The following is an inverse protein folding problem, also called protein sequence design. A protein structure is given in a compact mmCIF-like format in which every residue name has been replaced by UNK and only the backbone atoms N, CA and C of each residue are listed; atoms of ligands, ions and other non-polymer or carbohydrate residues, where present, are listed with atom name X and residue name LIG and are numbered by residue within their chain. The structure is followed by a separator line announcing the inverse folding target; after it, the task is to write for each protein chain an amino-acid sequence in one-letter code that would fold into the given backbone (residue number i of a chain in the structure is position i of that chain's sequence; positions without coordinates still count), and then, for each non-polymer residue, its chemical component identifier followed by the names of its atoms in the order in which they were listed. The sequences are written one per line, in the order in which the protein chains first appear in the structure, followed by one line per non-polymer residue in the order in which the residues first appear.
data_IF_850486595699
#
_entry.id   IF_850486595699
#
_cell.length_a   1.000
_cell.length_b   1.000
_cell.length_c   1.000
_cell.angle_alpha   90.00
_cell.angle_beta   90.00
_cell.angle_gamma   90.00
#
_symmetry.space_group_name_H-M   'P 1'
#
loop_
_entity.id
_entity.type
_entity.pdbx_description
1 polymer ?
#
# COMPACT_ATOMS: atom_id res chain seq x y z
N UNK A 1 -33.68 36.48 -57.27
CA UNK A 1 -32.60 35.44 -57.83
C UNK A 1 -31.16 35.63 -56.65
N UNK A 2 -31.14 34.67 -55.69
CA UNK A 2 -29.79 34.93 -54.93
C UNK A 2 -29.86 35.67 -53.64
N UNK A 3 -30.97 35.11 -52.42
CA UNK A 3 -30.02 35.14 -51.18
C UNK A 3 -29.29 33.34 -50.70
N UNK A 4 -28.22 33.42 -50.32
CA UNK A 4 -27.41 32.41 -49.65
C UNK A 4 -25.88 32.44 -49.24
N UNK A 5 -25.48 32.36 -48.20
CA UNK A 5 -24.24 31.93 -47.87
C UNK A 5 -23.88 32.94 -46.63
N UNK A 6 -24.41 33.12 -45.23
CA UNK A 6 -23.45 33.51 -43.80
C UNK A 6 -24.04 32.55 -42.96
N UNK A 7 -24.10 31.20 -42.53
CA UNK A 7 -24.17 30.57 -41.47
C UNK A 7 -23.42 28.97 -41.66
N UNK A 8 -21.70 29.57 -41.77
CA UNK A 8 -20.63 28.32 -41.14
C UNK A 8 -19.74 28.59 -40.11
N UNK A 9 -19.53 29.99 -40.15
CA UNK A 9 -18.24 30.34 -39.11
C UNK A 9 -18.34 30.21 -37.77
N UNK A 10 -19.93 29.94 -37.34
CA UNK A 10 -19.99 30.76 -35.37
C UNK A 10 -19.76 29.09 -35.30
N UNK A 11 -19.84 28.20 -35.84
CA UNK A 11 -20.06 26.55 -34.91
C UNK A 11 -18.60 26.05 -34.56
N UNK A 12 -17.93 26.25 -35.63
CA UNK A 12 -16.47 25.71 -35.49
C UNK A 12 -15.54 26.03 -33.98
N UNK A 13 -15.61 27.46 -34.27
CA UNK A 13 -14.84 28.46 -32.80
C UNK A 13 -15.93 28.48 -31.50
N UNK A 14 -16.85 28.17 -31.75
CA UNK A 14 -17.48 27.53 -30.09
C UNK A 14 -16.92 26.03 -30.05
N UNK A 15 -17.15 25.20 -31.02
CA UNK A 15 -16.42 23.75 -30.40
C UNK A 15 -14.89 23.59 -29.81
N UNK A 16 -14.28 24.65 -31.00
CA UNK A 16 -12.58 24.33 -30.64
C UNK A 16 -12.83 25.38 -29.27
N UNK A 17 -13.16 26.05 -28.22
CA UNK A 17 -13.38 26.81 -27.39
C UNK A 17 -13.82 26.01 -26.16
N UNK A 18 -14.93 25.06 -26.92
CA UNK A 18 -15.40 24.16 -25.43
C UNK A 18 -14.21 22.96 -25.29
N UNK A 19 -14.02 22.77 -26.24
CA UNK A 19 -12.71 21.49 -26.30
C UNK A 19 -11.40 22.37 -25.71
N UNK A 20 -11.03 23.41 -25.40
CA UNK A 20 -10.20 23.77 -25.24
C UNK A 20 -10.27 24.53 -23.43
N UNK A 21 -11.56 24.75 -23.30
CA UNK A 21 -12.04 24.84 -21.98
C UNK A 21 -12.24 24.01 -21.33
N UNK A 22 -12.61 22.50 -21.83
CA UNK A 22 -13.06 21.53 -20.98
C UNK A 22 -11.34 20.46 -20.79
N UNK A 23 -10.70 20.89 -21.94
CA UNK A 23 -8.83 20.31 -21.77
C UNK A 23 -8.29 20.84 -20.86
N UNK A 24 -8.30 22.28 -20.79
CA UNK A 24 -7.48 23.34 -19.46
C UNK A 24 -8.91 22.81 -18.41
N UNK A 25 -9.50 22.76 -18.31
CA UNK A 25 -10.26 22.08 -16.96
C UNK A 25 -9.64 21.17 -16.22
N UNK A 26 -9.88 19.75 -17.27
CA UNK A 26 -9.12 18.45 -16.74
C UNK A 26 -7.50 18.28 -16.85
N UNK A 27 -7.08 19.44 -17.28
CA UNK A 27 -5.30 19.60 -16.87
C UNK A 27 -5.31 20.00 -15.69
N UNK A 28 -6.29 21.06 -14.97
CA UNK A 28 -6.34 21.69 -13.82
C UNK A 28 -6.44 20.65 -13.08
N UNK A 29 -7.10 19.62 -12.89
CA UNK A 29 -7.12 18.75 -12.02
C UNK A 29 -6.43 17.37 -11.87
N UNK A 30 -5.95 16.91 -12.93
CA UNK A 30 -5.17 15.51 -12.92
C UNK A 30 -3.55 16.31 -12.89
N UNK A 31 -2.94 16.09 -11.17
CA UNK A 31 -1.41 16.48 -11.59
C UNK A 31 -0.57 15.27 -12.37
N UNK A 32 -1.12 14.35 -13.62
CA UNK A 32 -0.33 13.55 -14.58
C UNK A 32 -0.61 14.26 -15.80
N UNK A 33 -1.57 15.06 -16.27
CA UNK A 33 -2.11 15.45 -17.41
C UNK A 33 -1.01 15.45 -18.27
N UNK A 34 0.13 16.66 -17.90
CA UNK A 34 1.36 16.90 -18.89
C UNK A 34 2.33 16.08 -18.42
N UNK A 35 2.12 14.64 -18.02
CA UNK A 35 3.28 13.58 -17.88
C UNK A 35 3.62 12.97 -19.24
N UNK A 36 4.60 12.54 -19.60
CA UNK A 36 5.07 11.68 -20.81
C UNK A 36 4.01 10.45 -20.56
N UNK A 37 3.87 9.88 -21.78
CA UNK A 37 3.79 8.53 -21.70
C UNK A 37 5.31 7.91 -21.22
N UNK A 38 5.27 6.92 -20.39
CA UNK A 38 6.22 6.19 -20.03
C UNK A 38 6.09 4.65 -20.08
N UNK A 39 5.16 4.25 -20.32
CA UNK A 39 4.54 2.97 -19.87
C UNK A 39 4.29 2.54 -21.71
N UNK A 40 3.99 1.24 -21.70
CA UNK A 40 3.77 0.67 -22.97
C UNK A 40 2.65 -0.93 -22.37
N UNK A 41 1.78 -1.07 -23.12
CA UNK A 41 1.25 -2.50 -23.10
C UNK A 41 2.16 -3.70 -23.77
N UNK A 42 2.04 -4.69 -23.03
CA UNK A 42 2.72 -6.21 -24.10
C UNK A 42 1.72 -6.85 -23.65
N UNK A 43 1.43 -7.78 -24.74
CA UNK A 43 0.64 -8.99 -24.73
C UNK A 43 1.43 -10.05 -24.13
N UNK A 44 1.25 -10.72 -23.16
CA UNK A 44 2.18 -11.86 -23.24
C UNK A 44 0.92 -13.14 -23.16
N UNK A 45 1.26 -14.39 -22.99
CA UNK A 45 0.31 -15.74 -22.45
C UNK A 45 -0.47 -15.54 -21.83
N UNK A 46 -0.05 -14.84 -20.67
CA UNK A 46 -1.30 -15.13 -19.28
C UNK A 46 -1.86 -13.23 -19.23
N UNK A 47 -1.62 -12.18 -20.17
CA UNK A 47 -2.72 -11.56 -20.43
C UNK A 47 -1.43 -10.41 -20.67
N UNK A 48 -2.32 -9.04 -20.43
CA UNK A 48 -1.80 -7.42 -20.72
C UNK A 48 -0.60 -7.22 -19.74
N UNK A 49 0.80 -6.93 -19.76
CA UNK A 49 1.71 -6.36 -19.28
C UNK A 49 1.83 -4.76 -19.17
N UNK A 50 2.02 -4.28 -18.52
CA UNK A 50 2.39 -2.65 -18.80
C UNK A 50 3.78 -2.61 -18.18
N UNK A 51 4.43 -2.37 -19.01
CA UNK A 51 6.02 -2.13 -19.07
C UNK A 51 6.33 -0.98 -18.83
N UNK A 52 6.88 -0.37 -17.63
CA UNK A 52 7.09 1.06 -17.58
C UNK A 52 8.87 1.32 -18.01
N UNK A 53 8.80 2.52 -19.00
CA UNK A 53 10.49 2.45 -19.40
C UNK A 53 10.57 3.61 -18.20
N UNK A 54 11.57 3.40 -16.97
CA UNK A 54 12.18 4.46 -16.24
C UNK A 54 12.95 5.30 -16.59
N UNK A 55 13.46 5.15 -17.68
CA UNK A 55 14.44 6.16 -18.58
C UNK A 55 13.27 7.48 -18.88
N UNK A 56 12.24 7.35 -19.52
CA UNK A 56 11.35 7.92 -19.98
C UNK A 56 10.72 9.09 -18.73
N UNK A 57 10.56 8.93 -17.43
CA UNK A 57 10.21 9.52 -16.29
C UNK A 57 11.17 10.59 -16.50
N UNK A 58 10.25 11.80 -16.32
CA UNK A 58 10.98 13.03 -16.58
C UNK A 58 11.18 13.59 -14.76
N UNK A 59 10.18 14.83 -14.85
CA UNK A 59 10.02 15.49 -13.99
C UNK A 59 9.35 14.81 -12.83
N UNK A 60 9.16 15.71 -11.85
CA UNK A 60 8.58 15.23 -10.06
C UNK A 60 7.49 16.15 -10.08
N UNK A 61 6.26 15.54 -10.11
CA UNK A 61 4.99 15.87 -9.59
C UNK A 61 4.91 15.94 -8.27
N UNK A 62 3.87 16.94 -7.84
CA UNK A 62 3.40 17.06 -6.64
C UNK A 62 1.99 16.57 -6.43
N UNK A 63 1.97 15.56 -5.51
CA UNK A 63 0.63 15.03 -5.81
C UNK A 63 -0.61 15.17 -4.81
N UNK A 64 -1.50 15.85 -4.10
CA UNK A 64 -2.47 15.63 -3.23
C UNK A 64 -3.05 14.68 -2.84
N UNK A 65 -2.95 14.14 -1.65
CA UNK A 65 -3.55 13.35 -0.69
C UNK A 65 -4.89 12.72 -1.51
N UNK A 66 -5.42 13.98 -1.09
CA UNK A 66 -6.94 14.08 -1.90
C UNK A 66 -7.18 14.39 -3.25
N UNK A 67 -6.31 13.43 -4.10
CA UNK A 67 -6.48 13.35 -5.93
C UNK A 67 -6.53 11.39 -5.65
N UNK A 68 -5.81 10.89 -4.68
CA UNK A 68 -5.55 9.49 -4.26
C UNK A 68 -6.56 9.20 -3.62
N UNK A 69 -7.62 9.98 -2.85
CA UNK A 69 -8.34 9.53 -0.99
C UNK A 69 -9.31 10.04 -1.45
N UNK A 70 -10.32 9.42 -0.72
CA UNK A 70 -11.71 10.68 -0.18
C UNK A 70 -11.13 11.46 1.38
N UNK A 71 -11.70 12.05 2.08
CA UNK A 71 -11.67 13.14 3.47
C UNK A 71 -10.70 12.07 4.18
N UNK A 72 -9.62 12.76 4.74
CA UNK A 72 -8.60 12.15 5.95
C UNK A 72 -9.66 12.56 6.60
N UNK A 73 -9.76 11.70 7.36
CA UNK A 73 -9.85 11.48 8.79
C UNK A 73 -8.77 10.98 9.79
N UNK A 74 -9.18 11.85 11.29
CA UNK A 74 -8.23 12.24 12.15
C UNK A 74 -8.47 11.36 13.76
N UNK A 75 -7.77 10.46 13.95
CA UNK A 75 -8.43 9.09 14.72
C UNK A 75 -7.41 8.83 16.40
N UNK A 76 -7.94 9.75 17.28
CA UNK A 76 -7.00 9.56 18.29
C UNK A 76 -7.25 8.39 19.29
N UNK A 77 -5.95 7.16 19.45
CA UNK A 77 -6.39 6.05 19.89
C UNK A 77 -6.41 6.66 21.53
N UNK A 78 -7.61 5.40 21.86
CA UNK A 78 -7.62 5.60 23.39
C UNK A 78 -6.16 5.74 24.50
N UNK A 79 -6.33 6.52 25.24
CA UNK A 79 -5.21 7.06 26.31
C UNK A 79 -4.87 5.53 27.21
N UNK A 80 -5.76 4.79 27.78
CA UNK A 80 -5.71 4.24 28.44
C UNK A 80 -4.10 3.42 28.78
N UNK A 81 -3.63 2.98 29.75
CA UNK A 81 -2.41 2.01 29.72
C UNK A 81 -2.79 1.01 29.08
N UNK A 82 -3.28 0.06 29.03
CA UNK A 82 -3.55 -1.33 28.21
C UNK A 82 -4.09 -0.84 26.83
N UNK A 83 -4.46 0.35 26.33
CA UNK A 83 -4.48 0.39 24.70
C UNK A 83 -3.30 1.23 24.19
N UNK A 84 -2.26 1.33 24.65
CA UNK A 84 -0.94 2.27 24.37
C UNK A 84 0.09 1.65 23.13
N UNK A 85 0.20 2.03 22.20
CA UNK A 85 0.85 1.53 20.80
C UNK A 85 1.76 1.76 20.43
N UNK A 86 3.25 1.41 19.97
CA UNK A 86 4.28 1.84 19.81
C UNK A 86 4.38 2.46 18.37
N UNK A 87 5.41 3.18 18.50
CA UNK A 87 6.26 3.83 16.99
C UNK A 87 5.96 2.64 15.89
N UNK A 88 5.99 3.20 14.24
CA UNK A 88 6.15 2.32 13.19
C UNK A 88 5.52 1.28 13.42
N UNK A 89 4.23 0.78 13.85
CA UNK A 89 3.51 0.02 13.52
C UNK A 89 2.53 -0.10 12.36
N UNK A 90 2.55 -1.57 11.73
CA UNK A 90 1.78 -2.29 10.74
C UNK A 90 -0.37 -1.76 11.55
N UNK A 91 -0.64 -0.69 10.63
CA UNK A 91 -2.27 -0.41 11.15
C UNK A 91 -3.25 -1.01 10.23
N UNK A 92 -4.15 -1.78 10.03
CA UNK A 92 -5.12 -2.49 9.09
C UNK A 92 -6.07 -1.99 9.40
N UNK A 93 -6.73 -0.95 8.94
CA UNK A 93 -8.49 -0.30 8.76
C UNK A 93 -9.00 -0.77 7.76
N UNK A 94 -10.06 -1.03 8.60
CA UNK A 94 -11.88 -1.39 8.45
C UNK A 94 -12.63 -0.27 8.53
N UNK A 95 -14.13 -1.04 8.11
CA UNK A 95 -15.45 -0.42 7.74
C UNK A 95 -15.20 0.38 9.32
N UNK A 96 -15.29 -0.51 10.27
CA UNK A 96 -15.53 -0.14 12.24
C UNK A 96 -14.82 -0.38 12.88
N UNK A 97 -13.39 -0.84 12.27
CA UNK A 97 -12.38 -0.90 13.09
C UNK A 97 -10.75 -0.16 12.38
N UNK A 98 -10.48 -0.28 13.89
CA UNK A 98 -8.60 0.03 13.54
C UNK A 98 -7.85 -1.13 14.46
N UNK A 99 -6.70 -1.97 13.46
CA UNK A 99 -6.09 -3.10 14.59
C UNK A 99 -4.58 -2.54 14.24
N UNK A 100 -4.09 -2.21 15.14
CA UNK A 100 -2.72 -2.08 15.45
C UNK A 100 -1.71 -3.15 15.77
N UNK A 101 -0.74 -3.35 15.05
CA UNK A 101 0.05 -4.99 14.97
C UNK A 101 0.74 -5.04 16.50
N UNK A 102 1.48 -6.09 16.65
CA UNK A 102 2.22 -5.95 17.27
C UNK A 102 3.61 -4.82 17.11
N UNK A 103 4.53 -4.73 18.39
CA UNK A 103 5.75 -4.22 18.32
C UNK A 103 6.26 -4.71 19.29
N UNK A 104 7.60 -5.15 19.20
CA UNK A 104 8.55 -6.02 20.24
C UNK A 104 7.30 -7.00 20.86
N UNK A 105 7.32 -6.59 22.45
CA UNK A 105 6.61 -7.31 23.68
C UNK A 105 5.06 -6.76 23.85
N UNK A 106 4.50 -5.66 22.74
CA UNK A 106 3.59 -4.94 22.93
C UNK A 106 2.92 -6.33 21.93
N UNK A 107 1.35 -6.77 22.53
CA UNK A 107 0.44 -7.40 21.25
C UNK A 107 0.02 -6.42 20.42
N UNK A 108 -1.02 -7.50 19.41
CA UNK A 108 -2.03 -6.33 18.56
C UNK A 108 -2.80 -5.52 19.77
N UNK A 109 -3.71 -4.66 18.76
CA UNK A 109 -4.58 -4.05 19.89
C UNK A 109 -6.06 -3.62 18.83
N UNK A 110 -6.70 -3.81 19.07
CA UNK A 110 -8.12 -3.75 18.56
C UNK A 110 -9.09 -1.97 18.85
N UNK A 111 -9.18 -1.16 18.23
CA UNK A 111 -9.78 -0.22 18.81
C UNK A 111 -11.39 -0.03 17.29
N UNK A 112 -12.22 0.92 17.99
CA UNK A 112 -13.07 0.90 17.28
C UNK A 112 -13.12 1.93 16.14
N UNK A 113 -13.84 2.62 15.28
CA UNK A 113 -13.16 3.34 14.43
C UNK A 113 -12.95 5.12 14.33
N UNK A 114 -13.57 5.41 16.04
CA UNK A 114 -13.70 6.56 16.34
C UNK A 114 -12.15 6.81 17.65
N UNK A 115 -11.52 5.11 17.75
CA UNK A 115 -10.43 5.07 18.01
C UNK A 115 -10.45 5.12 19.65
N UNK A 116 -11.50 4.27 20.00
CA UNK A 116 -11.91 3.29 21.63
C UNK A 116 -11.46 2.31 21.85
N UNK A 117 -10.26 2.09 22.73
CA UNK A 117 -9.87 0.73 22.73
C UNK A 117 -11.15 -0.45 22.84
N UNK A 118 -11.05 -1.29 22.30
CA UNK A 118 -11.84 -2.49 22.43
C UNK A 118 -11.04 -3.45 23.18
N UNK A 119 -9.72 -4.14 23.03
CA UNK A 119 -9.13 -5.34 23.23
C UNK A 119 -8.11 -6.37 23.12
N UNK A 120 -7.04 -6.24 23.88
CA UNK A 120 -5.83 -6.75 23.28
C UNK A 120 -6.50 -8.13 22.17
N UNK A 121 -5.13 -8.61 21.14
CA UNK A 121 -5.74 -9.79 20.34
C UNK A 121 -4.59 -10.44 20.39
N UNK A 122 -4.89 -11.59 21.63
CA UNK A 122 -3.42 -12.24 21.80
C UNK A 122 -2.29 -12.40 22.98
N UNK A 123 -1.00 -12.72 22.55
CA UNK A 123 -0.27 -12.21 24.01
C UNK A 123 0.99 -12.36 23.25
N UNK A 124 2.17 -11.76 23.84
CA UNK A 124 3.59 -12.08 23.12
C UNK A 124 4.01 -13.06 23.79
N UNK A 125 4.84 -14.33 23.49
CA UNK A 125 5.23 -16.11 23.55
C UNK A 125 5.19 -16.77 22.78
N UNK A 126 5.44 -17.97 23.50
CA UNK A 126 5.08 -19.18 22.64
C UNK A 126 4.00 -20.14 22.77
N UNK A 127 3.03 -20.13 23.63
CA UNK A 127 1.79 -20.81 23.73
C UNK A 127 0.62 -20.70 22.57
N UNK A 128 -0.03 -21.21 22.44
CA UNK A 128 -1.04 -22.02 21.65
C UNK A 128 -1.09 -21.05 20.72
N UNK A 129 -1.55 -19.73 21.66
CA UNK A 129 -2.55 -18.60 20.89
C UNK A 129 -1.37 -16.84 21.09
N UNK A 130 -0.40 -17.66 21.20
CA UNK A 130 0.50 -16.34 21.13
C UNK A 130 1.68 -16.30 20.23
N UNK A 131 2.14 -15.24 20.21
CA UNK A 131 3.46 -14.72 19.16
C UNK A 131 4.11 -14.03 19.38
N UNK A 132 5.38 -14.21 18.33
CA UNK A 132 6.46 -13.09 18.52
C UNK A 132 6.25 -11.77 17.30
N UNK A 133 7.42 -11.81 16.52
CA UNK A 133 7.54 -11.28 15.41
C UNK A 133 6.04 -11.81 14.66
N UNK A 134 5.39 -10.70 13.93
CA UNK A 134 4.41 -10.66 13.20
C UNK A 134 4.31 -10.26 11.49
N UNK A 135 4.10 -11.31 10.61
CA UNK A 135 4.02 -10.65 9.40
C UNK A 135 3.36 -10.11 8.30
N UNK A 136 1.96 -10.83 8.56
CA UNK A 136 0.92 -10.17 7.69
C UNK A 136 -0.71 -10.43 8.90
N UNK A 137 -1.50 -9.85 8.31
CA UNK A 137 -2.87 -9.45 9.28
C UNK A 137 -3.85 -9.49 8.46
N UNK A 138 -4.83 -9.32 8.45
CA UNK A 138 -6.73 -9.84 7.25
C UNK A 138 -7.55 -9.01 9.38
N UNK A 139 -8.05 -8.07 8.80
CA UNK A 139 -9.38 -7.84 9.78
C UNK A 139 -10.33 -8.19 9.07
N UNK A 140 -11.10 -8.71 9.18
CA UNK A 140 -12.35 -9.65 8.59
C UNK A 140 -13.87 -9.29 9.55
N UNK A 141 -13.94 -8.31 8.79
CA UNK A 141 -15.09 -7.43 10.22
C UNK A 141 -16.54 -8.36 9.42
N UNK A 142 -16.78 -8.66 8.56
CA UNK A 142 -17.78 -9.54 8.15
C UNK A 142 -18.51 -10.83 8.86
N UNK A 143 -17.27 -11.25 9.39
CA UNK A 143 -16.88 -12.81 9.97
C UNK A 143 -16.81 -12.85 11.04
N UNK A 144 -16.62 -11.62 11.84
CA UNK A 144 -16.12 -11.29 13.14
C UNK A 144 -15.03 -11.94 13.24
N UNK A 145 -14.44 -11.89 12.55
CA UNK A 145 -12.56 -13.07 12.58
C UNK A 145 -10.93 -11.53 12.38
N UNK A 146 -10.42 -12.00 13.29
CA UNK A 146 -9.00 -11.75 12.61
C UNK A 146 -7.57 -12.79 12.56
N UNK A 147 -7.26 -12.73 11.54
CA UNK A 147 -6.14 -13.41 10.86
C UNK A 147 -4.75 -13.29 11.31
N UNK A 148 -3.70 -13.47 12.09
CA UNK A 148 -2.58 -13.22 12.05
C UNK A 148 -1.61 -14.60 11.47
N UNK A 149 -0.60 -13.69 10.74
CA UNK A 149 0.52 -15.27 10.05
C UNK A 149 2.04 -14.49 11.08
N UNK A 150 2.16 -15.59 12.01
CA UNK A 150 3.39 -15.44 13.16
C UNK A 150 4.56 -15.11 12.01
N UNK A 151 5.94 -14.73 12.15
CA UNK A 151 7.03 -14.79 11.68
C UNK A 151 7.27 -16.27 11.61
N UNK A 152 8.26 -16.88 10.62
CA UNK A 152 8.21 -18.11 10.10
C UNK A 152 6.93 -19.54 10.82
N UNK A 153 6.03 -19.50 10.60
CA UNK A 153 4.60 -19.95 11.40
C UNK A 153 4.38 -21.03 10.48
N UNK A 154 3.45 -22.14 10.36
CA UNK A 154 2.64 -22.97 10.06
C UNK A 154 0.99 -22.99 10.23
N UNK A 155 0.76 -21.92 10.69
CA UNK A 155 -0.52 -21.87 10.94
C UNK A 155 -0.45 -20.11 11.07
N UNK A 156 -2.18 -19.77 10.68
CA UNK A 156 -2.19 -18.79 11.38
C UNK A 156 -3.45 -18.63 12.31
N UNK A 157 -3.05 -18.12 13.47
CA UNK A 157 -3.52 -17.38 14.20
C UNK A 157 -4.96 -16.60 14.23
N UNK A 158 -6.01 -17.31 14.61
CA UNK A 158 -7.63 -16.35 14.72
C UNK A 158 -8.07 -16.30 15.91
N UNK A 159 -8.46 -15.22 15.98
CA UNK A 159 -9.69 -14.55 17.16
C UNK A 159 -10.66 -14.07 16.72
N UNK A 160 -11.04 -13.67 17.06
CA UNK A 160 -12.34 -13.11 16.78
C UNK A 160 -12.64 -11.41 17.45
N UNK A 161 -13.57 -10.59 17.10
CA UNK A 161 -13.21 -9.01 17.30
C UNK A 161 -13.24 -8.90 18.92
N UNK A 162 -13.72 -9.76 19.71
CA UNK A 162 -13.58 -9.84 21.14
C UNK A 162 -12.41 -10.12 21.60
N UNK A 163 -11.20 -10.78 20.93
CA UNK A 163 -9.79 -11.15 21.32
C UNK A 163 -10.32 -12.28 22.04
N UNK A 164 -11.09 -13.39 21.78
CA UNK A 164 -10.98 -14.54 21.96
C UNK A 164 -10.88 -15.65 21.00
N UNK A 165 -9.71 -16.68 21.57
CA UNK A 165 -8.86 -17.22 20.12
C UNK A 165 -10.05 -18.29 19.98
N UNK A 166 -10.01 -18.34 18.30
CA UNK A 166 -10.77 -19.23 17.43
C UNK A 166 -9.57 -20.55 17.39
N UNK A 167 -10.23 -21.40 16.62
CA UNK A 167 -9.14 -22.11 16.09
C UNK A 167 -7.79 -21.75 15.24
N UNK A 168 -6.82 -22.10 15.03
CA UNK A 168 -6.06 -21.96 14.09
C UNK A 168 -6.06 -22.62 12.87
N UNK A 169 -5.61 -22.05 11.85
CA UNK A 169 -5.67 -22.66 10.83
C UNK A 169 -4.35 -23.04 10.21
N UNK A 170 -4.49 -24.31 10.17
CA UNK A 170 -2.76 -24.90 9.95
C UNK A 170 -2.67 -24.86 8.55
N UNK A 171 -1.08 -24.49 8.33
CA UNK A 171 -0.79 -24.35 6.99
C UNK A 171 -0.29 -25.90 6.49
N UNK A 172 -0.33 -25.96 4.71
CA UNK A 172 -0.05 -27.26 4.46
C UNK A 172 1.73 -27.30 4.57
N UNK A 173 2.55 -25.74 4.76
CA UNK A 173 3.81 -26.08 4.78
C UNK A 173 4.14 -24.75 5.74
N UNK A 174 4.93 -24.49 6.20
CA UNK A 174 5.94 -23.25 6.89
C UNK A 174 5.72 -22.08 5.82
N UNK A 175 6.09 -21.18 6.44
CA UNK A 175 5.85 -20.14 5.47
C UNK A 175 6.71 -18.77 6.42
N UNK A 176 7.86 -18.97 5.79
CA UNK A 176 9.21 -18.15 6.43
C UNK A 176 8.94 -16.89 6.00
N UNK A 177 8.45 -15.78 4.85
CA UNK A 177 7.99 -14.68 4.74
C UNK A 177 6.80 -14.82 4.31
N UNK A 178 5.51 -14.66 4.04
CA UNK A 178 4.57 -14.31 3.53
C UNK A 178 2.99 -13.57 3.56
N UNK A 179 2.56 -13.32 2.58
CA UNK A 179 1.12 -12.72 2.46
C UNK A 179 -0.10 -13.46 2.73
N UNK A 180 -1.30 -13.36 2.93
CA UNK A 180 -2.06 -14.47 2.70
C UNK A 180 -3.62 -13.31 2.43
N UNK A 181 -4.61 -14.21 1.98
CA UNK A 181 -6.27 -13.63 2.31
C UNK A 181 -7.03 -14.89 1.96
N UNK A 182 -7.81 -14.73 3.36
CA UNK A 182 -9.09 -15.76 3.92
C UNK A 182 -10.14 -15.01 3.26
N UNK A 183 -10.58 -16.40 2.93
CA UNK A 183 -11.86 -16.61 2.23
C UNK A 183 -12.80 -17.07 3.46
N UNK A 184 -13.60 -16.54 4.33
CA UNK A 184 -14.04 -16.82 5.54
C UNK A 184 -15.59 -18.04 4.77
N UNK A 185 -16.49 -17.48 4.33
CA UNK A 185 -17.30 -18.10 3.65
C UNK A 185 -17.08 -19.54 2.87
N UNK A 186 -15.61 -19.44 2.09
CA UNK A 186 -15.66 -20.31 1.65
C UNK A 186 -14.24 -21.52 2.42
N UNK A 187 -14.32 -21.01 3.48
CA UNK A 187 -12.99 -21.70 4.45
C UNK A 187 -11.81 -21.95 3.51
N UNK A 188 -11.29 -21.31 2.78
CA UNK A 188 -10.23 -21.22 1.61
C UNK A 188 -9.10 -20.10 2.34
N UNK A 189 -7.80 -20.33 2.01
CA UNK A 189 -6.89 -19.41 2.22
C UNK A 189 -6.06 -19.40 1.25
N UNK A 190 -5.74 -18.19 0.30
CA UNK A 190 -4.72 -18.17 -0.31
C UNK A 190 -3.06 -17.66 0.14
N UNK A 191 -2.42 -18.29 -0.14
CA UNK A 191 -0.90 -18.02 0.45
C UNK A 191 0.28 -17.52 -0.75
N UNK A 192 0.93 -16.37 -0.28
CA UNK A 192 1.96 -16.36 -0.87
C UNK A 192 3.49 -16.24 -0.30
N UNK A 193 4.30 -17.12 -0.47
CA UNK A 193 5.55 -16.93 0.21
C UNK A 193 6.62 -16.46 -0.54
N UNK A 194 7.57 -15.71 0.22
CA UNK A 194 9.52 -15.36 -0.63
C UNK A 194 9.19 -17.45 -0.61
N UNK A 195 10.01 -17.50 -1.79
CA UNK A 195 10.41 -18.75 -2.34
C UNK A 195 11.68 -19.11 -2.09
N UNK A 196 12.45 -19.58 -1.06
CA UNK A 196 13.59 -19.82 -0.83
C UNK A 196 14.13 -21.03 -1.92
N UNK A 197 15.58 -21.44 -2.37
CA UNK A 197 15.82 -22.10 -2.66
C UNK A 197 15.48 -23.63 -2.17
N UNK A 198 14.87 -24.56 -2.91
CA UNK A 198 14.46 -25.66 -2.39
C UNK A 198 13.03 -25.24 -2.13
N UNK A 199 12.27 -24.29 -2.20
CA UNK A 199 11.00 -24.20 -1.41
C UNK A 199 9.85 -24.69 -2.74
N UNK A 200 9.24 -25.91 -2.03
CA UNK A 200 7.82 -25.88 -3.21
C UNK A 200 7.00 -25.15 -4.06
N UNK A 201 6.88 -24.18 -3.24
CA UNK A 201 5.79 -22.87 -4.20
C UNK A 201 6.26 -21.35 -3.54
N UNK A 202 5.53 -21.18 -4.88
CA UNK A 202 5.66 -19.42 -4.21
C UNK A 202 4.03 -18.94 -4.16
N UNK A 203 3.38 -19.54 -4.54
CA UNK A 203 1.71 -19.19 -4.58
C UNK A 203 0.85 -20.64 -4.88
N UNK A 204 0.03 -21.15 -3.02
CA UNK A 204 -1.01 -21.89 -3.07
C UNK A 204 -2.09 -21.70 -2.87
N UNK A 205 -3.32 -22.40 -2.74
CA UNK A 205 -4.88 -21.83 -1.61
C UNK A 205 -4.69 -23.58 -1.12
N UNK A 206 -5.73 -23.49 0.03
CA UNK A 206 -5.46 -24.53 1.30
C UNK A 206 -6.86 -24.33 1.58
N UNK A 207 -7.77 -25.26 2.25
CA UNK A 207 -8.93 -25.55 2.46
C UNK A 207 -8.33 -24.50 4.60
N UNK A 208 -9.01 -24.81 5.44
CA UNK A 208 -9.05 -24.62 7.07
C UNK A 208 -8.16 -25.42 7.51
N UNK A 209 -8.09 -26.96 7.12
CA UNK A 209 -7.67 -27.80 7.60
C UNK A 209 -6.47 -27.99 7.11
N UNK A 210 -5.99 -27.16 6.40
CA UNK A 210 -4.62 -27.40 5.86
C UNK A 210 -4.42 -28.76 4.29
N UNK A 211 -5.34 -28.89 4.00
CA UNK A 211 -5.09 -29.27 2.89
C UNK A 211 -5.17 -28.48 1.81
N UNK A 212 -4.17 -28.90 0.67
CA UNK A 212 -4.06 -27.91 -0.21
C UNK A 212 -5.13 -28.32 -1.54
N UNK A 213 -5.41 -26.83 -2.56
CA UNK A 213 -6.25 -27.04 -3.08
C UNK A 213 -5.17 -26.86 -4.67
N UNK A 214 -4.80 -25.65 -4.72
CA UNK A 214 -3.92 -25.41 -6.23
C UNK A 214 -2.37 -25.00 -5.40
N UNK A 215 -1.65 -25.21 -6.53
CA UNK A 215 -0.43 -25.02 -6.07
C UNK A 215 0.69 -24.38 -7.57
N UNK A 216 1.42 -23.25 -7.44
CA UNK A 216 2.50 -22.95 -8.62
C UNK A 216 3.66 -23.00 -7.76
N UNK A 217 4.77 -23.57 -8.46
CA UNK A 217 5.90 -24.11 -8.13
C UNK A 217 6.38 -22.58 -8.45
N UNK A 218 7.95 -22.25 -7.74
CA UNK A 218 8.42 -20.78 -8.20
C UNK A 218 8.89 -21.13 -9.56
N UNK A 219 9.63 -21.67 -9.93
CA UNK A 219 10.22 -21.01 -11.32
C UNK A 219 11.12 -20.35 -10.92
N UNK A 220 11.45 -19.56 -12.09
CA UNK A 220 12.15 -17.79 -12.44
C UNK A 220 11.58 -17.12 -11.06
N UNK A 221 10.82 -17.78 -10.12
CA UNK A 221 10.29 -16.56 -8.60
C UNK A 221 11.24 -17.01 -7.44
N UNK A 222 12.30 -18.40 -7.60
CA UNK A 222 13.10 -18.77 -6.61
C UNK A 222 13.85 -17.50 -6.16
N UNK A 223 14.09 -17.28 -4.82
CA UNK A 223 14.89 -16.53 -4.01
C UNK A 223 15.96 -17.22 -3.55
N UNK A 224 17.33 -16.91 -3.47
CA UNK A 224 18.44 -17.21 -2.59
C UNK A 224 18.07 -16.77 -1.02
N UNK A 225 18.32 -18.17 0.17
CA UNK A 225 18.20 -17.70 0.76
C UNK A 225 18.73 -16.94 1.99
N UNK A 226 17.94 -15.09 1.59
CA UNK A 226 18.80 -14.61 2.21
C UNK A 226 17.27 -13.74 2.61
N UNK A 227 17.33 -12.94 4.28
CA UNK A 227 16.25 -12.45 4.33
C UNK A 227 16.02 -11.03 4.11
N UNK A 228 17.08 -10.47 3.34
CA UNK A 228 16.89 -8.98 3.27
C UNK A 228 15.56 -8.92 1.90
N UNK A 229 15.57 -10.30 1.19
CA UNK A 229 14.41 -9.49 0.04
C UNK A 229 13.24 -10.05 0.58
N UNK A 230 11.96 -9.49 -0.32
CA UNK A 230 10.66 -9.45 0.63
C UNK A 230 9.76 -9.88 -0.41
N UNK A 231 8.47 -9.86 -0.04
CA UNK A 231 7.41 -9.62 -0.46
C UNK A 231 6.35 -8.96 -0.21
N UNK A 232 5.77 -8.19 -0.66
CA UNK A 232 4.69 -7.38 -0.61
C UNK A 232 3.25 -7.90 -1.42
N UNK A 233 2.42 -6.75 -0.55
CA UNK A 233 1.09 -7.18 -0.89
C UNK A 233 0.45 -5.81 -0.43
N UNK A 234 0.35 -5.27 -0.66
CA UNK A 234 -0.75 -3.93 -0.18
C UNK A 234 -2.59 -3.79 -0.56
N UNK A 235 -3.16 -5.08 -0.63
CA UNK A 235 -4.60 -5.58 -0.62
C UNK A 235 -5.50 -3.94 -1.43
N UNK A 236 -5.09 -3.10 -1.93
CA UNK A 236 -6.13 -1.98 -2.44
C UNK A 236 -6.75 -2.35 -3.52
N UNK A 237 -6.77 -2.98 -4.27
CA UNK A 237 -7.42 -3.93 -4.64
C UNK A 237 -7.95 -5.16 -4.97
N UNK A 238 -9.38 -5.48 -5.67
CA UNK A 238 -9.63 -7.02 -5.50
C UNK A 238 -8.85 -8.52 -6.06
N UNK A 239 -8.32 -7.98 -6.81
CA UNK A 239 -7.31 -8.78 -7.00
C UNK A 239 -6.30 -9.15 -6.13
N UNK A 240 -5.55 -10.37 -6.20
CA UNK A 240 -4.64 -11.01 -5.24
C UNK A 240 -3.29 -10.21 -5.99
N UNK A 241 -3.10 -9.45 -5.12
CA UNK A 241 -1.85 -8.66 -5.84
C UNK A 241 -0.70 -8.98 -5.01
N UNK A 242 0.46 -9.74 -5.60
CA UNK A 242 1.75 -10.05 -5.02
C UNK A 242 3.02 -9.30 -5.83
N UNK A 243 4.15 -8.82 -5.09
CA UNK A 243 5.62 -8.40 -5.69
C UNK A 243 6.55 -9.48 -4.86
N UNK A 244 7.60 -10.15 -5.55
CA UNK A 244 8.54 -10.13 -4.73
C UNK A 244 9.72 -9.61 -5.25
N UNK A 245 10.36 -9.22 -4.15
CA UNK A 245 11.46 -8.22 -4.16
C UNK A 245 12.65 -8.64 -4.10
N UNK A 246 13.25 -9.22 -5.19
CA UNK A 246 14.91 -9.27 -4.77
C UNK A 246 15.97 -8.60 -5.36
N UNK A 247 16.66 -8.67 -3.80
CA UNK A 247 18.04 -7.34 -3.59
C UNK A 247 19.37 -8.18 -3.44
N UNK A 248 19.18 -9.31 -3.01
CA UNK A 248 20.14 -10.08 -2.30
C UNK A 248 20.32 -11.36 -2.98
N UNK A 249 21.24 -11.94 -3.79
CA UNK A 249 22.70 -11.35 -3.73
C UNK A 249 22.77 -10.31 -4.79
N UNK A 250 22.38 -10.06 -6.14
CA UNK A 250 21.82 -8.84 -6.74
C UNK A 250 20.43 -9.17 -7.00
N UNK A 251 20.34 -7.67 -7.60
CA UNK A 251 19.05 -7.43 -7.52
C UNK A 251 18.36 -7.72 -9.32
N UNK A 252 17.56 -8.48 -9.55
CA UNK A 252 17.20 -8.52 -11.07
C UNK A 252 15.55 -7.87 -11.31
N UNK A 253 15.46 -8.20 -12.81
CA UNK A 253 14.11 -7.27 -13.01
C UNK A 253 12.81 -8.12 -12.52
N UNK A 254 12.01 -7.74 -11.04
CA UNK A 254 10.63 -8.17 -10.81
C UNK A 254 9.68 -7.70 -11.89
N UNK A 255 8.21 -8.42 -11.24
CA UNK A 255 7.41 -7.95 -11.73
C UNK A 255 6.01 -8.09 -10.75
N UNK A 256 5.10 -7.21 -10.59
CA UNK A 256 4.01 -7.33 -9.90
C UNK A 256 3.00 -8.31 -10.89
N UNK A 257 2.36 -9.19 -9.77
CA UNK A 257 1.60 -10.72 -10.34
C UNK A 257 0.54 -10.28 -9.54
N UNK A 258 -0.55 -10.36 -10.52
CA UNK A 258 -1.92 -10.80 -9.89
C UNK A 258 -1.85 -12.63 -9.55
N UNK A 259 -2.06 -13.48 -8.90
CA UNK A 259 -3.01 -14.41 -8.86
C UNK A 259 -4.38 -14.86 -8.97
N UNK A 260 -4.30 -15.45 -10.29
CA UNK A 260 -5.52 -15.99 -11.21
C UNK A 260 -5.66 -17.43 -10.44
N UNK A 261 -7.16 -17.36 -9.72
CA UNK A 261 -6.71 -18.71 -8.80
C UNK A 261 -7.88 -20.01 -9.81
N UNK A 262 -8.82 -19.60 -10.88
CA UNK A 262 -9.21 -20.27 -11.49
C UNK A 262 -8.23 -20.80 -12.52
N UNK A 263 -7.58 -20.09 -12.64
CA UNK A 263 -6.92 -21.00 -13.79
C UNK A 263 -5.11 -21.55 -12.90
N UNK A 264 -5.48 -20.88 -11.93
CA UNK A 264 -3.70 -21.66 -11.37
C UNK A 264 -2.72 -20.75 -11.61
N UNK A 265 -2.83 -19.92 -12.05
CA UNK A 265 -1.53 -19.11 -12.16
C UNK A 265 -1.24 -17.71 -12.11
N UNK A 266 0.30 -17.13 -11.96
CA UNK A 266 0.61 -15.94 -11.84
C UNK A 266 0.35 -14.98 -13.29
N UNK A 267 -0.19 -13.82 -13.18
CA UNK A 267 -0.01 -13.45 -14.27
C UNK A 267 0.54 -11.95 -13.95
N UNK A 268 1.56 -11.59 -14.73
CA UNK A 268 2.06 -10.22 -14.80
C UNK A 268 1.59 -9.49 -15.18
N UNK A 269 1.41 -8.12 -14.38
CA UNK A 269 0.61 -7.16 -14.39
C UNK A 269 1.33 -5.54 -14.68
N UNK A 270 2.81 -5.63 -14.02
CA UNK A 270 3.42 -4.29 -13.77
C UNK A 270 4.64 -4.66 -14.16
N UNK A 271 5.40 -4.43 -14.63
CA UNK A 271 7.26 -4.53 -14.89
C UNK A 271 8.18 -2.74 -14.64
N UNK A 272 9.06 -3.11 -14.12
CA UNK A 272 10.22 -1.94 -14.96
C UNK A 272 11.15 -2.01 -15.89
N UNK A 273 11.64 -1.40 -16.91
CA UNK A 273 12.76 -1.43 -17.84
C UNK A 273 13.35 -0.31 -17.32
N UNK A 274 14.45 -0.92 -16.84
CA UNK A 274 15.54 -0.35 -15.97
C UNK A 274 16.46 0.39 -17.16
N UNK A 275 17.48 1.97 -17.12
CA UNK A 275 18.12 1.99 -17.87
C UNK A 275 19.51 1.12 -18.14
N UNK A 276 20.31 0.40 -16.74
CA UNK A 276 21.01 -0.31 -16.33
C UNK A 276 20.63 -2.05 -16.13
N UNK A 277 21.02 -2.85 -16.93
CA UNK A 277 20.37 -3.89 -16.87
C UNK A 277 21.21 -4.41 -15.89
N UNK A 278 22.83 -4.36 -15.59
CA UNK A 278 23.35 -5.00 -14.42
C UNK A 278 23.57 -4.30 -13.53
N UNK A 279 22.97 -2.70 -13.26
CA UNK A 279 23.00 -2.13 -12.40
C UNK A 279 21.35 -1.49 -11.93
N UNK A 280 20.94 -2.60 -11.53
CA UNK A 280 19.25 -2.34 -10.85
C UNK A 280 19.44 -1.89 -9.55
N UNK A 281 18.75 -0.93 -9.37
CA UNK A 281 18.10 -0.08 -8.15
C UNK A 281 17.38 -0.90 -6.97
N UNK A 282 16.98 -1.19 -5.92
CA UNK A 282 16.32 -1.16 -4.86
C UNK A 282 14.94 -0.82 -5.25
N UNK A 283 14.06 -2.00 -5.57
CA UNK A 283 12.65 -1.23 -5.96
C UNK A 283 11.95 -2.34 -5.48
N UNK A 284 10.44 -1.37 -5.10
CA UNK A 284 9.12 -2.22 -5.00
C UNK A 284 8.06 -1.42 -5.89
N UNK A 285 6.77 -2.22 -6.00
CA UNK A 285 5.75 -1.98 -6.44
C UNK A 285 4.39 -2.27 -5.83
N UNK A 286 3.25 -1.22 -6.00
CA UNK A 286 1.94 -1.59 -5.53
C UNK A 286 1.22 -0.90 -6.58
N UNK A 287 -0.24 -1.57 -6.38
CA UNK A 287 -0.67 -1.25 -7.52
C UNK A 287 -2.51 -0.38 -6.57
N UNK A 288 -2.54 0.79 -7.09
CA UNK A 288 -3.80 1.40 -6.84
C UNK A 288 -4.80 1.17 -7.33
N UNK A 289 -6.18 1.34 -7.29
CA UNK A 289 -6.89 1.06 -8.26
C UNK A 289 -7.14 2.09 -9.77
N UNK A 290 -6.40 2.84 -9.65
CA UNK A 290 -6.32 3.66 -11.52
C UNK A 290 -4.38 3.93 -11.71
N UNK A 291 -4.15 3.13 -10.26
CA UNK A 291 -2.64 3.54 -10.76
C UNK A 291 -1.27 2.32 -10.27
N UNK A 292 -0.35 2.36 -11.05
CA UNK A 292 0.77 1.32 -10.74
C UNK A 292 1.69 2.25 -10.04
N UNK A 293 2.22 2.17 -8.93
CA UNK A 293 3.37 3.07 -8.01
C UNK A 293 4.40 1.74 -7.77
N UNK A 294 5.89 3.06 -8.02
CA UNK A 294 6.92 2.00 -7.52
C UNK A 294 7.78 2.92 -7.18
N UNK A 295 8.82 2.44 -6.49
CA UNK A 295 9.79 3.08 -5.95
C UNK A 295 11.25 2.83 -5.65
N UNK A 296 12.51 3.51 -6.29
CA UNK A 296 13.64 2.99 -6.46
C UNK A 296 14.64 3.79 -5.39
N UNK A 297 15.66 3.11 -5.12
CA UNK A 297 16.35 3.58 -4.10
C UNK A 297 17.92 2.52 -4.61
N UNK A 298 19.13 3.59 -3.98
CA UNK A 298 20.38 2.29 -4.26
C UNK A 298 20.78 1.94 -2.76
N UNK A 299 21.67 1.16 -2.95
CA UNK A 299 22.04 0.22 -1.55
C UNK A 299 23.02 1.39 -0.78
N UNK A 300 23.26 1.59 0.24
CA UNK A 300 23.90 2.77 1.24
C UNK A 300 24.66 1.74 2.34
N UNK A 301 26.07 1.46 2.46
CA UNK A 301 26.39 1.19 3.31
C UNK A 301 26.34 1.70 4.57
N UNK A 302 25.65 1.20 5.67
CA UNK A 302 25.83 2.01 7.04
C UNK A 302 26.60 1.40 8.33
N UNK A 303 26.76 0.01 8.27
CA UNK A 303 28.08 -0.40 8.79
C UNK A 303 28.59 -1.55 7.87
N UNK A 304 29.92 -1.87 8.65
CA UNK A 304 30.72 -3.16 8.13
C UNK A 304 29.98 -4.67 7.42
N UNK A 305 28.77 -4.64 7.64
CA UNK A 305 27.98 -5.39 7.32
C UNK A 305 26.20 -5.17 7.24
N UNK A 306 25.98 -4.16 6.82
CA UNK A 306 24.83 -3.77 7.14
C UNK A 306 24.91 -2.41 5.71
N UNK A 307 23.29 -3.23 5.28
CA UNK A 307 23.36 -1.43 3.97
C UNK A 307 21.66 -1.27 4.20
N UNK A 308 21.50 0.04 3.92
CA UNK A 308 19.91 0.42 3.73
C UNK A 308 19.70 0.91 2.28
N UNK A 309 18.40 1.23 2.10
CA UNK A 309 18.21 1.90 1.08
C UNK A 309 18.18 3.70 0.84
N UNK A 310 19.07 4.40 0.05
CA UNK A 310 19.08 6.00 -0.19
C UNK A 310 17.35 6.01 0.32
N UNK A 311 17.23 7.68 0.28
CA UNK A 311 16.08 8.33 0.29
C UNK A 311 15.29 7.51 -1.11
N UNK A 312 13.76 7.09 -1.05
CA UNK A 312 13.41 6.39 -2.67
C UNK A 312 12.74 7.52 -3.33
N UNK A 313 13.01 7.37 -4.53
CA UNK A 313 12.64 8.40 -5.42
C UNK A 313 11.15 7.53 -6.01
N UNK A 314 10.33 8.12 -6.33
CA UNK A 314 9.09 7.30 -6.19
C UNK A 314 8.40 7.94 -7.64
N UNK A 315 7.57 6.73 -8.42
CA UNK A 315 7.26 7.20 -9.38
C UNK A 315 5.42 6.46 -9.30
N UNK A 316 4.56 7.07 -10.68
CA UNK A 316 3.44 7.30 -10.63
C UNK A 316 3.19 6.86 -11.94
N UNK A 317 2.23 5.42 -12.62
CA UNK A 317 1.63 5.50 -13.83
C UNK A 317 0.11 5.23 -13.71
N UNK A 318 -0.49 5.97 -14.73
CA UNK A 318 -2.02 5.84 -14.63
C UNK A 318 -1.63 4.88 -15.86
N UNK A 319 -3.17 3.84 -15.52
CA UNK A 319 -3.20 2.24 -15.74
C UNK A 319 -3.89 2.53 -16.98
N UNK A 320 -4.77 3.59 -17.32
CA UNK A 320 -5.37 4.13 -18.65
C UNK A 320 -4.59 4.48 -19.55
N UNK A 321 -3.88 5.92 -19.27
CA UNK A 321 -2.96 6.77 -20.28
C UNK A 321 -1.78 6.34 -20.47
N UNK A 322 -1.19 5.15 -19.34
CA UNK A 322 -0.11 5.29 -19.13
C UNK A 322 1.11 6.48 -19.04
N UNK A 323 0.15 7.72 -18.91
CA UNK A 323 1.32 8.78 -18.30
C UNK A 323 1.73 8.27 -16.94
N UNK A 324 3.15 9.13 -16.90
CA UNK A 324 3.89 8.56 -15.60
C UNK A 324 5.07 9.82 -15.53
N UNK A 325 4.98 10.18 -14.16
CA UNK A 325 5.89 10.97 -13.35
C UNK A 325 6.71 10.50 -12.04
N UNK A 326 7.62 11.06 -11.54
CA UNK A 326 8.21 10.51 -10.53
C UNK A 326 7.21 11.41 -9.15
N UNK A 327 7.10 11.20 -8.42
CA UNK A 327 6.02 11.90 -7.67
C UNK A 327 6.54 12.41 -6.01
N UNK A 328 6.19 13.49 -5.59
CA UNK A 328 5.63 13.59 -3.66
C UNK A 328 4.64 13.48 -3.60
N UNK A 329 4.07 12.51 -2.67
CA UNK A 329 3.03 12.75 -1.85
C UNK A 329 3.19 13.55 -0.90
N UNK A 330 1.72 14.90 -0.76
CA UNK A 330 1.92 15.79 0.42
C UNK A 330 0.17 15.58 0.82
N UNK A 331 0.27 16.28 1.92
CA UNK A 331 -0.83 16.07 2.62
C UNK A 331 -1.88 17.45 2.68
N UNK A 332 -2.71 17.87 1.43
CA UNK A 332 -3.00 19.00 0.88
C UNK A 332 -4.79 19.58 2.43
N UNK A 333 -4.97 18.35 3.02
CA UNK A 333 -5.61 18.34 3.91
C UNK A 333 -5.44 19.59 5.27
N UNK A 334 -3.76 18.58 5.49
CA UNK A 334 -3.25 19.47 6.63
C UNK A 334 -2.37 20.63 6.55
N UNK A 335 -1.87 20.92 5.48
CA UNK A 335 -0.95 21.71 4.99
C UNK A 335 -0.59 21.93 3.55
N UNK A 336 0.91 22.24 3.11
CA UNK A 336 1.25 22.55 1.94
C UNK A 336 2.24 21.33 1.16
N UNK A 337 2.53 21.62 -0.39
CA UNK A 337 3.33 20.87 -0.66
C UNK A 337 4.65 20.51 -0.07
N UNK A 338 4.90 21.54 1.01
CA UNK A 338 6.51 21.14 1.42
C UNK A 338 5.86 20.01 2.66
N UNK A 339 4.67 19.58 2.92
CA UNK A 339 4.39 18.47 3.91
C UNK A 339 4.69 17.50 3.18
N UNK A 340 5.81 16.99 3.07
CA UNK A 340 5.42 15.31 2.32
C UNK A 340 5.12 14.63 2.82
N UNK A 341 4.63 13.20 2.56
CA UNK A 341 4.21 12.30 3.50
C UNK A 341 4.39 10.93 2.82
N UNK A 342 5.01 9.62 3.15
CA UNK A 342 5.27 8.75 2.69
C UNK A 342 3.50 8.18 2.35
N UNK A 343 3.62 7.33 1.11
CA UNK A 343 2.95 6.63 0.17
C UNK A 343 2.30 5.11 1.25
N UNK A 344 1.90 5.43 2.40
CA UNK A 344 1.42 4.49 3.22
C UNK A 344 -0.08 3.79 2.92
N UNK A 345 -0.02 3.02 1.62
CA UNK A 345 -1.35 2.91 0.95
C UNK A 345 -1.75 0.78 1.38
N UNK A 346 -2.87 0.61 2.26
CA UNK A 346 -2.56 -0.55 1.88
C UNK A 346 -4.56 -0.75 2.54
N UNK A 347 -5.06 -1.92 2.14
CA UNK A 347 -6.44 -2.55 2.38
C UNK A 347 -7.42 -1.32 1.65
N UNK A 348 -6.84 -0.57 0.80
CA UNK A 348 -8.23 0.23 0.66
C UNK A 348 -8.17 1.71 1.18
N UNK A 349 -6.73 2.30 2.21
CA UNK A 349 -6.75 2.96 3.09
C UNK A 349 -5.12 3.63 2.83
N UNK A 350 -5.34 4.83 2.47
CA UNK A 350 -3.90 5.77 3.21
C UNK A 350 -4.24 5.68 4.60
N UNK A 351 -2.97 5.42 5.48
CA UNK A 351 -2.85 5.06 6.79
C UNK A 351 -1.65 6.18 7.30
N UNK A 352 -1.16 6.95 8.07
CA UNK A 352 -0.02 6.94 8.88
C UNK A 352 -0.61 7.39 10.30
N UNK A 353 0.13 6.72 11.51
CA UNK A 353 -0.07 6.13 12.85
C UNK A 353 1.47 7.14 13.30
N UNK A 354 0.75 8.49 13.99
CA UNK A 354 1.86 9.00 14.29
C UNK A 354 1.92 9.44 15.75
N UNK A 355 2.88 9.37 16.82
CA UNK A 355 3.41 10.19 18.21
C UNK A 355 2.77 11.68 17.99
N UNK A 356 2.12 12.18 19.28
CA UNK A 356 1.49 13.17 18.90
C UNK A 356 2.51 14.20 18.93
N UNK A 357 3.40 14.15 19.57
CA UNK A 357 4.33 14.95 19.53
C UNK A 357 4.69 15.67 18.00
N UNK A 358 4.96 14.67 17.66
CA UNK A 358 5.98 14.56 16.10
C UNK A 358 4.76 15.06 15.23
N UNK A 359 3.52 14.68 15.24
CA UNK A 359 2.48 15.19 14.51
C UNK A 359 2.21 16.72 15.01
N UNK A 360 2.62 16.92 16.46
CA UNK A 360 1.96 18.47 16.42
C UNK A 360 3.15 19.84 16.18
N UNK A 361 4.74 19.11 15.65
CA UNK A 361 6.04 19.48 15.92
C UNK A 361 5.91 19.88 14.14
N UNK A 362 5.36 18.89 13.25
CA UNK A 362 5.18 18.60 11.84
C UNK A 362 4.14 19.71 11.49
N UNK A 363 2.66 20.18 12.04
CA UNK A 363 1.69 21.02 11.97
C UNK A 363 2.10 22.07 12.46
N UNK A 364 2.86 22.17 13.34
CA UNK A 364 3.15 23.59 13.72
C UNK A 364 3.93 24.44 12.59
N UNK A 365 5.22 23.98 12.20
CA UNK A 365 5.81 24.18 11.29
C UNK A 365 4.89 24.75 9.78
N UNK A 366 4.21 23.62 9.50
CA UNK A 366 3.08 23.96 8.08
C UNK A 366 2.30 25.37 8.70
N UNK A 367 1.73 25.60 9.72
CA UNK A 367 0.57 26.53 9.95
C UNK A 367 1.49 28.41 9.76
N UNK A 368 2.92 27.82 10.27
CA UNK A 368 3.56 29.17 9.91
C UNK A 368 3.82 29.42 8.53
N UNK A 369 3.68 28.66 7.63
CA UNK A 369 3.81 29.01 6.04
C UNK A 369 2.94 30.08 5.44
N UNK A 370 3.40 31.07 5.23
CA UNK A 370 2.45 32.57 4.14
C UNK A 370 1.72 31.57 3.23
N UNK A 371 1.74 30.12 2.68
CA UNK A 371 1.21 29.92 1.23
C UNK A 371 -0.11 28.91 1.63
N UNK A 372 -0.32 28.31 3.08
CA UNK A 372 -0.99 27.23 3.48
C UNK A 372 -2.20 28.12 3.08
N UNK A 373 -3.33 27.17 2.39
CA UNK A 373 -4.25 27.34 2.24
C UNK A 373 -5.31 27.31 3.54
N UNK A 374 -6.85 28.25 3.37
CA UNK A 374 -7.32 28.51 4.45
C UNK A 374 -7.69 27.40 5.73
N UNK A 375 -8.38 26.85 4.80
CA UNK A 375 -9.21 25.24 5.13
C UNK A 375 -8.44 24.84 5.47
N UNK A 376 -6.87 24.33 5.12
CA UNK A 376 -5.69 23.53 5.68
C UNK A 376 -5.22 24.04 6.92
N UNK A 377 -5.13 25.45 7.22
CA UNK A 377 -4.58 25.94 7.97
C UNK A 377 -5.75 25.85 9.04
N UNK A 378 -7.19 25.97 9.58
CA UNK A 378 -8.44 26.20 9.92
C UNK A 378 -8.09 24.50 10.16
N UNK A 379 -8.03 23.69 9.64
CA UNK A 379 -8.08 21.84 10.39
C UNK A 379 -6.92 21.80 10.85
N UNK A 380 -5.92 22.05 10.56
CA UNK A 380 -4.53 21.87 11.08
C UNK A 380 -4.29 22.54 12.54
N UNK A 381 -4.54 24.07 12.99
CA UNK A 381 -4.86 24.47 14.15
C UNK A 381 -5.71 23.70 14.76
N UNK A 382 -6.80 23.52 14.58
CA UNK A 382 -8.10 22.72 15.30
C UNK A 382 -7.29 21.76 15.63
N UNK A 383 -6.66 20.70 15.12
CA UNK A 383 -5.62 19.53 15.47
C UNK A 383 -5.06 19.86 15.98
N UNK A 384 -3.76 20.39 16.07
CA UNK A 384 -2.49 21.20 17.44
C UNK A 384 -3.47 21.64 18.46
N UNK A 385 -4.29 22.48 18.39
CA UNK A 385 -5.10 22.51 19.67
C UNK A 385 -5.53 21.13 20.43
N UNK A 386 -5.89 20.23 19.71
CA UNK A 386 -6.66 18.76 20.61
C UNK A 386 -6.02 17.66 20.72
N UNK A 387 -4.18 17.95 20.25
CA UNK A 387 -3.53 16.58 20.79
C UNK A 387 -3.19 17.01 22.24
N UNK A 388 -3.31 15.70 22.81
CA UNK A 388 -2.30 15.28 24.03
C UNK A 388 -0.89 14.62 23.57
N UNK A 389 0.21 15.46 23.81
CA UNK A 389 1.32 15.19 23.29
C UNK A 389 2.14 13.81 24.11
N UNK A 390 1.73 13.47 25.36
CA UNK A 390 1.91 12.11 26.11
C UNK A 390 1.03 11.35 25.77
N UNK A 391 -0.02 11.72 25.03
CA UNK A 391 -1.27 10.63 24.70
C UNK A 391 -0.86 9.89 23.82
N UNK A 392 -1.51 8.88 23.58
CA UNK A 392 -1.33 7.57 22.59
C UNK A 392 -1.42 8.29 21.34
N UNK A 393 -0.87 7.19 20.10
CA UNK A 393 -0.81 7.64 18.87
C UNK A 393 -1.71 8.28 18.33
N UNK A 394 -2.15 8.86 17.31
CA UNK A 394 -3.38 9.17 16.13
C UNK A 394 -3.14 8.87 15.07
N UNK A 395 -4.26 8.49 14.45
CA UNK A 395 -3.85 7.83 13.13
C UNK A 395 -4.77 8.91 12.23
N UNK A 396 -3.84 8.80 11.14
CA UNK A 396 -4.04 10.01 10.27
C UNK A 396 -4.76 8.92 8.99
N UNK A 397 -5.83 8.63 8.59
CA UNK A 397 -6.58 7.56 7.78
C UNK A 397 -7.35 8.49 6.07
N UNK A 398 -7.35 7.87 5.36
CA UNK A 398 -8.21 8.32 3.95
C UNK A 398 -8.22 7.26 3.22
N UNK A 399 -9.84 6.75 2.97
CA UNK A 399 -10.25 5.67 2.21
C UNK A 399 -9.65 6.03 0.45
N UNK A 400 -9.40 5.42 -0.01
CA UNK A 400 -8.80 5.56 -1.54
C UNK A 400 -10.16 5.50 -2.50
N UNK A 401 -9.56 5.98 -3.52
CA UNK A 401 -10.78 6.50 -4.57
C UNK A 401 -10.56 5.24 -5.44
N UNK A 402 -12.03 4.65 -6.01
CA UNK A 402 -12.20 3.58 -6.98
C UNK A 402 -11.42 4.14 -8.39
#
# INVERSE_FOLDING_TARGET
MKNRIIILSLCTSCLLAIVAFVYNSETKTDPLALSPIVAKRVTTSTGTLVSCNLKALKDTVDIPLSYLTEELQVVKLDNRDEALVGGWIRTTVGEKHILVSNNKQTPYKLFTRDGKFITTIGAYGQGPNEYGNTYADQLDEAHNRIYILPWQSDKLLVFDLQGNPQPPIPLCMRVPKGKFRVDTEKSEVTLTTLPFEGWPAVVWTQDFKGKRKNFIAPGHLTVPRDFSNEVFMDNNTNDYSVMLMVIMPAPRTDSLYHYNAAQNRLEARFTVEYPNKEKIPWHGYSEYPRHFIGDVSVPIQVSENTWSGSKPAKYIIDKKTLHGSYFRLYNDFLGTKKMQIWPSFGNGYYVANMEPAQLKETLEKEIARKDIPAEAKKRAQTLINSLDEEGNNVILLAKMKK
#
